data_IF_983780679592
#
_entry.id   IF_983780679592
#
_cell.length_a   1.000
_cell.length_b   1.000
_cell.length_c   1.000
_cell.angle_alpha   90.00
_cell.angle_beta   90.00
_cell.angle_gamma   90.00
#
_symmetry.space_group_name_H-M   'P 1'
#
loop_
_entity.id
_entity.type
_entity.pdbx_description
1 polymer ?
#
# COMPACT_ATOMS: atom_id res chain seq x y z
N UNK A 1 -13.87 6.54 -2.94
CA UNK A 1 -13.01 5.71 -3.52
C UNK A 1 -14.15 4.57 -4.19
N UNK A 2 -13.76 3.96 -5.41
CA UNK A 2 -14.57 3.21 -6.11
C UNK A 2 -14.19 2.91 -7.03
N UNK A 3 -12.99 2.24 -7.84
CA UNK A 3 -12.35 2.17 -9.10
C UNK A 3 -13.05 0.42 -9.20
N UNK A 4 -14.19 0.40 -10.16
CA UNK A 4 -14.46 -1.33 -10.20
C UNK A 4 -14.22 -1.06 -11.80
N UNK A 5 -13.18 -0.46 -12.50
CA UNK A 5 -13.31 -1.06 -13.97
C UNK A 5 -11.87 -1.54 -14.19
N UNK A 6 -11.80 -2.53 -15.54
CA UNK A 6 -10.76 -3.09 -15.72
C UNK A 6 -10.60 -2.10 -17.36
N UNK A 7 -9.47 -1.74 -17.19
CA UNK A 7 -8.97 -1.21 -19.00
C UNK A 7 -7.55 -1.93 -19.68
N UNK A 8 -8.02 -2.07 -21.07
CA UNK A 8 -7.04 -2.82 -21.60
C UNK A 8 -6.81 -1.46 -22.66
N UNK A 9 -5.54 -1.87 -23.26
CA UNK A 9 -4.50 -0.73 -23.90
C UNK A 9 -4.79 -1.32 -25.37
N UNK A 10 -5.23 -0.23 -26.44
CA UNK A 10 -4.98 -0.96 -28.34
C UNK A 10 -4.14 -0.25 -28.29
N UNK A 11 -2.97 -0.68 -28.77
CA UNK A 11 -2.48 0.60 -29.58
C UNK A 11 -2.37 0.43 -31.05
N UNK A 12 -2.47 2.28 -31.81
CA UNK A 12 -2.61 2.44 -33.04
C UNK A 12 -1.58 2.86 -33.78
N UNK A 13 -1.80 2.97 -35.12
CA UNK A 13 -0.74 2.53 -36.41
C UNK A 13 -0.55 4.12 -36.46
N UNK A 14 -0.32 4.96 -35.52
CA UNK A 14 0.47 5.98 -35.89
C UNK A 14 1.26 6.16 -34.29
N UNK A 15 1.25 5.22 -33.71
CA UNK A 15 2.34 5.61 -31.95
C UNK A 15 1.30 5.95 -31.39
N UNK A 16 -0.24 6.24 -31.12
CA UNK A 16 -0.95 6.40 -30.42
C UNK A 16 -1.75 5.43 -29.34
N UNK A 17 -1.99 5.17 -28.43
CA UNK A 17 -2.46 4.67 -27.49
C UNK A 17 -4.47 5.30 -27.27
N UNK A 18 -4.99 3.82 -27.37
CA UNK A 18 -6.54 3.74 -26.89
C UNK A 18 -6.55 2.99 -25.76
N UNK A 19 -7.04 3.75 -24.37
CA UNK A 19 -7.66 2.81 -23.54
C UNK A 19 -9.11 2.40 -23.31
N UNK A 20 -9.09 1.40 -23.43
CA UNK A 20 -10.84 1.40 -23.34
C UNK A 20 -11.47 0.22 -22.31
N UNK A 21 -12.53 0.98 -21.69
CA UNK A 21 -12.96 0.12 -20.06
C UNK A 21 -13.48 -1.13 -21.14
N UNK A 22 -13.03 -2.81 -20.51
CA UNK A 22 -13.61 -4.01 -21.69
C UNK A 22 -14.36 -4.36 -20.44
N UNK A 23 -14.20 -4.49 -19.53
CA UNK A 23 -15.43 -4.71 -18.14
C UNK A 23 -15.25 -4.14 -16.72
N UNK A 24 -16.25 -4.56 -16.10
CA UNK A 24 -16.65 -3.67 -14.55
C UNK A 24 -16.56 -5.08 -13.64
N UNK A 25 -15.59 -5.06 -12.46
CA UNK A 25 -15.77 -6.16 -11.51
C UNK A 25 -16.85 -5.80 -10.57
N UNK A 26 -17.76 -6.63 -10.22
CA UNK A 26 -18.46 -6.93 -9.41
C UNK A 26 -18.44 -8.11 -8.41
N UNK A 27 -19.11 -7.92 -6.92
CA UNK A 27 -18.91 -8.39 -6.13
C UNK A 27 -19.43 -10.13 -5.92
N UNK A 28 -19.41 -11.41 -5.27
CA UNK A 28 -19.75 -12.34 -5.60
C UNK A 28 -21.30 -12.14 -5.93
N UNK A 29 -21.81 -11.23 -4.92
CA UNK A 29 -23.82 -11.23 -4.86
C UNK A 29 -23.91 -10.28 -5.89
N UNK A 30 -23.02 -10.03 -6.92
CA UNK A 30 -23.14 -9.28 -8.36
C UNK A 30 -23.42 -7.47 -7.70
N UNK A 31 -23.17 -7.44 -7.01
CA UNK A 31 -22.75 -5.23 -6.35
C UNK A 31 -21.72 -4.85 -7.12
N UNK A 32 -21.95 -3.67 -7.91
CA UNK A 32 -21.32 -2.73 -8.43
C UNK A 32 -20.50 -2.00 -7.54
N UNK A 33 -19.18 -2.48 -7.92
CA UNK A 33 -17.92 -1.54 -7.03
C UNK A 33 -17.97 -0.58 -8.15
N UNK A 34 -17.72 -0.28 -9.31
CA UNK A 34 -17.40 1.27 -9.82
C UNK A 34 -18.49 2.15 -9.49
N UNK A 35 -17.93 3.53 -8.95
CA UNK A 35 -18.55 4.59 -8.74
C UNK A 35 -19.49 4.38 -6.96
N UNK A 36 -19.32 3.24 -6.41
CA UNK A 36 -19.62 3.31 -4.94
C UNK A 36 -19.14 2.51 -4.07
N UNK A 37 -17.90 2.19 -4.41
CA UNK A 37 -16.81 1.33 -3.74
C UNK A 37 -17.52 0.65 -2.97
N UNK A 38 -16.83 -0.18 -1.92
CA UNK A 38 -17.53 -1.13 -0.86
C UNK A 38 -17.43 -0.51 0.45
N UNK A 39 -18.59 -0.76 1.37
CA UNK A 39 -18.55 -0.15 2.74
C UNK A 39 -17.98 -1.17 3.61
N UNK A 40 -17.39 -0.97 4.16
CA UNK A 40 -16.58 -2.13 5.60
C UNK A 40 -17.49 -2.18 6.31
N UNK A 41 -17.60 -3.76 6.66
CA UNK A 41 -18.66 -3.80 7.60
C UNK A 41 -17.89 -3.44 9.34
N UNK A 42 -17.02 -2.80 9.33
CA UNK A 42 -16.26 -2.31 10.48
C UNK A 42 -16.02 -0.66 10.18
N UNK A 43 -16.48 0.04 10.68
CA UNK A 43 -15.47 1.38 10.32
C UNK A 43 -14.53 1.72 11.48
N UNK A 44 -13.25 2.01 10.63
CA UNK A 44 -12.71 2.01 11.83
C UNK A 44 -12.26 4.07 11.91
N UNK A 45 -11.77 4.72 13.09
CA UNK A 45 -11.89 6.20 13.10
C UNK A 45 -10.16 6.36 12.12
N UNK A 46 -10.28 7.27 11.64
CA UNK A 46 -8.87 7.69 11.14
C UNK A 46 -8.14 8.45 12.55
N UNK A 47 -7.01 8.01 13.04
CA UNK A 47 -6.37 8.49 14.16
C UNK A 47 -5.77 9.76 13.17
N UNK A 48 -5.73 11.01 13.53
CA UNK A 48 -4.58 12.27 12.70
C UNK A 48 -3.24 11.30 13.19
N UNK A 49 -2.21 11.11 11.86
CA UNK A 49 -0.89 10.67 11.96
C UNK A 49 -0.47 9.81 11.19
N UNK A 50 -1.59 8.71 11.69
CA UNK A 50 -1.30 7.46 10.75
C UNK A 50 -1.08 7.40 9.01
N UNK A 51 -1.91 8.35 8.44
CA UNK A 51 -1.86 8.47 6.79
C UNK A 51 -0.55 9.30 6.53
N UNK A 52 -0.50 10.32 7.04
CA UNK A 52 1.42 11.16 7.39
C UNK A 52 2.32 10.45 7.16
N UNK A 53 2.35 9.22 8.01
CA UNK A 53 3.29 8.88 8.64
C UNK A 53 3.43 7.64 7.08
N UNK A 54 2.68 6.99 6.98
CA UNK A 54 2.80 5.83 5.28
C UNK A 54 2.62 6.77 3.91
N UNK A 55 2.26 7.98 3.78
CA UNK A 55 2.61 8.88 3.22
C UNK A 55 3.84 9.46 2.43
N UNK A 56 4.43 10.06 3.75
CA UNK A 56 6.35 10.64 3.76
C UNK A 56 6.49 9.07 3.73
N UNK A 57 6.72 7.82 4.10
CA UNK A 57 7.41 6.09 4.14
C UNK A 57 7.31 6.13 2.42
N UNK A 58 6.67 6.34 2.01
CA UNK A 58 6.44 6.24 0.50
C UNK A 58 7.21 6.99 -0.31
N UNK A 59 7.14 8.40 0.16
CA UNK A 59 7.55 9.53 -0.60
C UNK A 59 9.51 9.42 -0.54
N UNK A 60 9.77 9.46 0.70
CA UNK A 60 11.14 9.13 1.30
C UNK A 60 12.11 7.91 0.46
N UNK A 61 11.12 6.67 0.27
CA UNK A 61 11.84 5.18 -0.10
C UNK A 61 11.90 5.85 -2.02
N UNK A 62 10.22 6.78 -2.40
CA UNK A 62 10.76 7.26 -4.24
C UNK A 62 12.34 8.51 -4.48
N UNK A 63 12.31 9.26 -3.59
CA UNK A 63 13.42 10.22 -3.45
C UNK A 63 15.46 9.32 -3.87
N UNK A 64 14.54 8.33 -2.46
CA UNK A 64 15.66 7.19 -2.40
C UNK A 64 16.58 6.41 -3.55
N UNK A 65 14.75 5.90 -4.16
CA UNK A 65 15.03 5.60 -5.09
C UNK A 65 15.66 5.85 -6.81
N UNK A 66 15.19 7.12 -7.10
CA UNK A 66 15.50 8.17 -7.77
C UNK A 66 17.05 8.41 -7.86
N UNK A 67 17.45 8.44 -6.72
CA UNK A 67 18.67 9.03 -6.35
C UNK A 67 19.89 7.97 -6.87
N UNK A 68 19.22 6.32 -6.61
CA UNK A 68 20.45 5.14 -7.33
C UNK A 68 20.87 5.52 -8.18
N UNK A 69 19.70 5.39 -9.17
CA UNK A 69 20.00 5.99 -11.00
C UNK A 69 21.57 6.68 -11.38
N UNK A 70 21.81 7.25 -10.24
CA UNK A 70 23.23 7.79 -10.25
C UNK A 70 24.18 7.48 -9.78
N UNK A 71 24.50 6.57 -9.03
CA UNK A 71 25.47 5.81 -8.41
C UNK A 71 26.63 4.76 -9.65
N UNK A 72 27.62 5.23 -10.01
CA UNK A 72 28.56 4.08 -10.42
C UNK A 72 29.05 3.39 -9.67
N UNK A 73 29.50 2.03 -10.49
CA UNK A 73 30.02 0.87 -9.56
C UNK A 73 31.05 0.83 -8.74
N UNK A 74 31.45 2.31 -8.66
CA UNK A 74 32.23 2.32 -7.34
C UNK A 74 31.65 2.54 -5.74
N UNK A 75 30.21 2.65 -6.08
CA UNK A 75 29.55 2.89 -4.84
C UNK A 75 29.04 1.66 -4.30
N UNK A 76 29.32 0.56 -4.87
CA UNK A 76 28.46 -0.81 -4.37
C UNK A 76 28.73 -1.17 -2.60
N UNK A 77 29.75 -0.76 -1.81
CA UNK A 77 29.55 -0.81 -0.68
C UNK A 77 28.79 0.82 0.16
N UNK A 78 28.86 1.46 -0.26
CA UNK A 78 28.07 2.58 0.12
C UNK A 78 26.72 2.12 -0.39
N UNK A 79 25.94 1.75 -0.93
CA UNK A 79 25.05 0.87 -0.85
C UNK A 79 24.35 0.07 -0.35
N UNK A 80 25.18 -0.96 -0.08
CA UNK A 80 25.14 -2.06 0.85
C UNK A 80 24.85 -1.76 2.53
N UNK A 81 25.73 -0.87 2.83
CA UNK A 81 25.26 -0.02 4.14
C UNK A 81 24.66 0.94 3.79
N UNK A 82 24.06 1.44 3.33
CA UNK A 82 22.76 2.05 2.85
C UNK A 82 21.28 1.07 3.01
N UNK A 83 21.30 -0.03 2.90
CA UNK A 83 20.35 -0.94 2.99
C UNK A 83 20.49 -1.56 3.97
N UNK A 84 21.46 -1.76 4.71
CA UNK A 84 21.71 -2.41 6.10
C UNK A 84 21.10 -1.33 6.95
N UNK A 85 21.04 0.12 6.83
CA UNK A 85 20.54 0.84 7.79
C UNK A 85 19.21 0.92 7.85
N UNK A 86 18.54 0.84 6.57
CA UNK A 86 17.32 0.36 6.33
C UNK A 86 16.48 -0.73 6.77
N UNK A 87 17.11 -1.18 6.69
CA UNK A 87 16.47 -2.93 7.51
C UNK A 87 16.72 -2.72 8.66
N UNK A 88 18.08 -2.22 9.27
CA UNK A 88 17.96 -2.27 10.74
C UNK A 88 17.24 -0.99 11.43
N UNK A 89 17.05 0.10 10.91
CA UNK A 89 15.99 1.06 11.24
C UNK A 89 14.44 0.47 11.52
N UNK A 90 14.30 -0.30 9.62
CA UNK A 90 13.06 -1.01 10.10
C UNK A 90 12.54 -1.96 11.32
N UNK A 91 13.71 -2.88 11.15
CA UNK A 91 13.47 -3.31 12.44
C UNK A 91 13.29 -3.16 14.04
N UNK A 92 14.05 -2.10 13.79
CA UNK A 92 14.13 -1.43 15.49
C UNK A 92 12.30 -0.95 15.77
N UNK A 93 12.24 -0.10 14.33
CA UNK A 93 10.60 0.32 14.50
C UNK A 93 10.02 -0.64 14.62
N UNK A 94 9.89 -1.83 13.71
CA UNK A 94 9.09 -3.49 14.05
C UNK A 94 9.36 -3.60 15.21
N UNK A 95 10.30 -3.42 16.03
CA UNK A 95 10.83 -4.14 17.32
C UNK A 95 9.76 -3.24 19.05
N UNK A 96 9.91 -1.73 18.16
CA UNK A 96 9.20 -1.15 18.48
C UNK A 96 7.85 -0.40 18.85
N UNK A 97 7.23 -1.13 17.46
CA UNK A 97 6.15 -1.19 17.00
C UNK A 97 5.14 -2.55 18.10
N UNK A 98 6.09 -3.50 18.37
CA UNK A 98 5.71 -4.51 18.97
C UNK A 98 5.71 -4.53 20.47
N UNK A 99 6.37 -3.63 20.89
CA UNK A 99 6.49 -3.37 22.12
C UNK A 99 5.65 -2.51 22.48
N UNK A 100 5.50 -0.97 21.84
CA UNK A 100 4.28 -0.59 22.02
C UNK A 100 2.79 -1.59 21.97
N UNK A 101 2.28 -2.16 22.65
CA UNK A 101 0.76 -2.62 22.23
C UNK A 101 0.02 -1.47 22.35
N UNK A 102 -0.07 -0.62 21.25
CA UNK A 102 -1.41 -0.01 20.91
C UNK A 102 -2.18 -1.57 20.40
N UNK A 103 -3.45 -1.86 20.68
CA UNK A 103 -3.83 -2.43 20.18
C UNK A 103 -4.36 -2.17 18.75
N UNK A 104 -3.97 -2.53 17.75
CA UNK A 104 -4.12 -2.37 16.25
C UNK A 104 -5.78 -3.06 16.35
N UNK A 105 -6.54 -1.48 16.50
CA UNK A 105 -7.78 -2.01 16.83
C UNK A 105 -8.56 -2.88 15.77
N UNK A 106 -7.91 -3.09 14.50
CA UNK A 106 -8.59 -4.22 13.10
C UNK A 106 -8.17 -5.38 14.31
N UNK A 107 -6.41 -5.70 14.23
CA UNK A 107 -6.47 -6.99 15.24
C UNK A 107 -7.28 -7.43 16.59
N UNK A 108 -7.42 -6.45 17.30
CA UNK A 108 -7.73 -6.75 18.38
C UNK A 108 -9.39 -7.16 17.92
N UNK A 109 -10.28 -6.36 17.24
CA UNK A 109 -11.69 -6.68 16.68
C UNK A 109 -11.40 -8.15 16.30
N UNK A 110 -10.56 -8.23 15.35
CA UNK A 110 -10.03 -9.71 14.47
C UNK A 110 -10.34 -10.49 15.42
N UNK A 111 -9.52 -10.66 16.78
CA UNK A 111 -9.46 -11.44 17.46
C UNK A 111 -10.78 -11.42 18.35
N UNK A 112 -11.39 -10.48 18.60
CA UNK A 112 -12.96 -10.57 19.73
C UNK A 112 -13.71 -11.36 18.51
N UNK A 113 -13.73 -11.21 16.97
CA UNK A 113 -14.60 -12.29 16.34
C UNK A 113 -14.42 -13.60 16.41
N UNK A 114 -13.02 -13.59 16.02
CA UNK A 114 -12.64 -15.45 16.53
C UNK A 114 -12.95 -16.27 18.43
N UNK A 115 -12.98 -15.09 18.85
CA UNK A 115 -13.36 -15.65 20.44
C UNK A 115 -14.75 -15.96 20.66
N UNK A 116 -15.62 -14.94 20.03
CA UNK A 116 -17.05 -14.69 20.05
C UNK A 116 -17.63 -16.12 19.53
N UNK A 117 -17.09 -16.38 18.34
CA UNK A 117 -17.75 -17.31 17.31
C UNK A 117 -17.67 -19.01 18.04
N UNK A 118 -18.00 -19.24 19.30
CA UNK A 118 -18.35 -20.53 19.69
C UNK A 118 -19.67 -20.77 20.39
#
# INVERSE_FOLDING_TARGET
FGKGSVNIVRELSDGGALYVTYGRWLTPARHQIEGKGLTPDIEVPRTPGTLEKEGQLVLSVKERLDNLDRLTEGNLRALVQDLQDIVDGRLRALQESQQRELPDAQLQRALEYLRAGK
#
